data_IF_285376244109
#
_entry.id   IF_285376244109
#
_cell.length_a   1.000
_cell.length_b   1.000
_cell.length_c   1.000
_cell.angle_alpha   90.00
_cell.angle_beta   90.00
_cell.angle_gamma   90.00
#
_symmetry.space_group_name_H-M   'P 1'
#
loop_
_entity.id
_entity.type
_entity.pdbx_description
1 polymer ?
#
# COMPACT_ATOMS: atom_id res chain seq x y z
N UNK A 1 -1.70 8.85 23.57
CA UNK A 1 -2.59 7.46 22.52
C UNK A 1 -4.06 7.48 22.50
N UNK A 2 -4.75 7.95 22.67
CA UNK A 2 -6.66 8.12 22.43
C UNK A 2 -6.47 9.24 21.53
N UNK A 3 -6.35 9.86 21.27
CA UNK A 3 -6.60 10.87 20.36
C UNK A 3 -6.35 10.62 18.85
N UNK A 4 -4.50 10.24 18.75
CA UNK A 4 -4.46 9.56 17.56
C UNK A 4 -4.97 8.53 17.23
N UNK A 5 -5.52 7.64 18.10
CA UNK A 5 -6.22 6.32 17.88
C UNK A 5 -7.80 6.81 17.20
N UNK A 6 -8.34 7.87 17.80
CA UNK A 6 -9.42 8.26 17.10
C UNK A 6 -9.59 9.00 15.72
N UNK A 7 -8.09 9.69 15.77
CA UNK A 7 -8.27 10.56 14.39
C UNK A 7 -7.70 9.29 13.37
N UNK A 8 -6.41 8.21 13.32
CA UNK A 8 -6.59 7.42 12.61
C UNK A 8 -7.97 6.74 12.25
N UNK A 9 -8.64 6.22 13.40
CA UNK A 9 -9.93 5.66 13.27
C UNK A 9 -10.97 6.57 11.88
N UNK A 10 -11.39 7.60 12.17
CA UNK A 10 -11.91 8.11 11.71
C UNK A 10 -11.92 8.52 10.27
N UNK A 11 -10.19 8.68 9.83
CA UNK A 11 -9.19 8.75 8.57
C UNK A 11 -9.67 7.13 8.10
N UNK A 12 -9.19 6.45 8.71
CA UNK A 12 -10.12 5.11 8.14
C UNK A 12 -12.02 4.88 7.52
N UNK A 13 -12.56 5.35 8.22
CA UNK A 13 -13.80 5.59 8.13
C UNK A 13 -14.13 6.57 6.70
N UNK A 14 -13.44 7.70 6.53
CA UNK A 14 -13.23 8.62 5.59
C UNK A 14 -12.69 7.86 4.14
N UNK A 15 -11.72 7.02 4.03
CA UNK A 15 -11.24 6.37 3.01
C UNK A 15 -12.22 5.89 2.59
N UNK A 16 -13.30 5.28 2.88
CA UNK A 16 -14.24 4.19 2.10
C UNK A 16 -13.72 3.08 1.34
N UNK A 17 -12.78 2.51 1.83
CA UNK A 17 -12.11 1.59 1.19
C UNK A 17 -12.13 0.14 2.16
N UNK A 18 -13.26 -0.75 1.47
CA UNK A 18 -13.14 -1.86 1.96
C UNK A 18 -12.01 -2.73 2.60
N UNK A 19 -11.10 -2.88 1.74
CA UNK A 19 -9.84 -3.28 2.06
C UNK A 19 -8.87 -2.99 3.16
N UNK A 20 -9.46 -1.45 3.18
CA UNK A 20 -8.52 -1.30 4.47
C UNK A 20 -8.94 -1.79 5.63
N UNK A 21 -10.40 -1.63 5.87
CA UNK A 21 -10.91 -2.43 7.00
C UNK A 21 -10.52 -3.75 7.36
N UNK A 22 -10.80 -4.43 5.74
CA UNK A 22 -10.11 -5.80 5.71
C UNK A 22 -8.42 -6.18 6.51
N UNK A 23 -7.55 -5.12 5.88
CA UNK A 23 -5.79 -5.25 6.63
C UNK A 23 -6.44 -4.85 8.03
N UNK A 24 -7.38 -3.53 8.32
CA UNK A 24 -7.03 -3.56 9.60
C UNK A 24 -7.53 -4.77 11.13
N UNK A 25 -8.73 -5.34 10.67
CA UNK A 25 -9.01 -6.38 11.10
C UNK A 25 -8.09 -7.51 11.28
N UNK A 26 -7.22 -7.99 10.27
CA UNK A 26 -6.35 -9.07 10.32
C UNK A 26 -5.44 -7.91 10.82
N UNK A 27 -4.75 -7.25 10.93
CA UNK A 27 -3.57 -6.45 12.33
C UNK A 27 -4.02 -6.54 13.20
N UNK A 28 -5.17 -6.08 13.77
CA UNK A 28 -5.66 -6.27 15.18
C UNK A 28 -5.69 -7.83 16.00
N UNK A 29 -6.35 -8.69 14.79
CA UNK A 29 -6.35 -10.64 15.30
C UNK A 29 -4.58 -10.58 15.01
N UNK A 30 -4.17 -10.24 14.27
CA UNK A 30 -2.45 -10.16 14.25
C UNK A 30 -1.93 -10.00 16.24
N UNK A 31 -1.78 -8.70 15.98
CA UNK A 31 -1.70 -7.94 17.58
C UNK A 31 -2.06 -8.92 18.28
N UNK A 32 -3.30 -9.09 18.39
CA UNK A 32 -3.80 -9.67 19.58
C UNK A 32 -3.25 -11.30 19.86
N UNK A 33 -3.06 -11.59 18.93
CA UNK A 33 -2.13 -13.23 18.76
C UNK A 33 -0.82 -13.04 19.13
N UNK A 34 0.41 -11.99 18.52
CA UNK A 34 1.36 -11.89 18.80
C UNK A 34 1.82 -11.40 20.54
N UNK A 35 0.69 -10.48 21.06
CA UNK A 35 0.78 -9.92 22.59
C UNK A 35 0.40 -11.52 23.53
N UNK A 36 -0.43 -12.00 23.25
CA UNK A 36 -1.04 -13.90 23.65
C UNK A 36 0.65 -14.15 23.96
N UNK A 37 1.21 -14.47 22.72
CA UNK A 37 2.30 -15.10 22.76
C UNK A 37 3.58 -14.59 23.11
N UNK A 38 3.73 -12.84 23.41
CA UNK A 38 4.46 -12.73 24.09
C UNK A 38 4.34 -12.00 26.04
N UNK A 39 3.27 -11.78 26.17
CA UNK A 39 3.04 -11.54 27.70
C UNK A 39 2.44 -13.29 28.43
N UNK A 40 2.34 -14.25 27.82
CA UNK A 40 2.05 -15.70 28.44
C UNK A 40 0.73 -15.93 29.00
N UNK A 41 -0.07 -15.13 28.92
CA UNK A 41 -1.40 -15.56 28.76
C UNK A 41 -2.55 -14.85 28.76
N UNK A 42 -4.37 -14.70 28.54
CA UNK A 42 -5.36 -14.56 28.01
C UNK A 42 -5.67 -13.67 29.75
N UNK A 43 -5.26 -13.98 30.61
CA UNK A 43 -5.57 -13.41 31.87
C UNK A 43 -4.92 -11.78 31.92
N UNK A 44 -3.65 -11.66 31.82
CA UNK A 44 -2.98 -10.04 31.70
C UNK A 44 -3.99 -9.24 30.55
N UNK A 45 -4.32 -9.95 29.50
CA UNK A 45 -4.76 -8.94 28.18
C UNK A 45 -6.15 -8.99 28.84
N UNK A 46 -6.97 -10.00 29.38
CA UNK A 46 -8.56 -9.77 29.86
C UNK A 46 -8.49 -8.06 30.94
N UNK A 47 -7.63 -8.69 32.10
CA UNK A 47 -7.59 -7.27 32.80
C UNK A 47 -6.64 -6.10 32.47
N UNK A 48 -6.50 -6.12 31.06
CA UNK A 48 -5.80 -4.52 31.03
C UNK A 48 -7.11 -4.55 29.60
N UNK A 49 -7.77 -4.78 29.36
CA UNK A 49 -8.96 -4.79 28.45
C UNK A 49 -10.26 -4.40 29.28
N UNK A 50 -10.17 -4.74 30.31
CA UNK A 50 -11.36 -4.82 31.11
C UNK A 50 -11.22 -3.35 31.82
N UNK A 51 -10.33 -3.23 32.12
CA UNK A 51 -9.64 -2.11 32.95
C UNK A 51 -10.74 -0.20 32.67
N UNK A 52 -11.11 0.31 34.00
CA UNK A 52 -12.52 1.26 33.74
C UNK A 52 -11.95 2.04 32.82
N UNK A 53 -10.54 2.21 32.53
CA UNK A 53 -10.25 3.59 31.20
C UNK A 53 -10.38 2.78 29.93
N UNK A 54 -9.94 1.58 29.86
CA UNK A 54 -10.27 0.66 28.56
C UNK A 54 -11.52 0.69 27.73
N UNK A 55 -12.40 0.34 29.08
CA UNK A 55 -14.17 0.06 29.14
C UNK A 55 -14.65 1.75 28.37
N UNK A 56 -14.20 2.56 28.88
CA UNK A 56 -14.88 4.00 28.72
C UNK A 56 -14.02 4.40 27.55
N UNK A 57 -12.84 3.96 27.13
CA UNK A 57 -12.60 4.31 25.55
C UNK A 57 -13.27 3.34 24.35
N UNK A 58 -13.00 1.97 24.86
CA UNK A 58 -13.97 1.16 23.81
C UNK A 58 -15.45 1.65 23.50
N UNK A 59 -16.36 1.61 24.82
CA UNK A 59 -17.83 2.13 24.94
C UNK A 59 -17.81 3.57 23.92
N UNK A 60 -16.82 4.54 23.95
CA UNK A 60 -16.98 6.16 22.83
C UNK A 60 -16.25 5.66 22.17
N UNK A 61 -15.58 4.71 21.56
CA UNK A 61 -15.15 4.23 20.18
C UNK A 61 -16.58 3.72 19.54
N UNK A 62 -17.22 2.99 19.45
CA UNK A 62 -18.30 1.98 19.85
C UNK A 62 -19.92 3.26 19.36
N UNK A 63 -19.94 3.87 20.18
CA UNK A 63 -20.68 4.72 19.90
C UNK A 63 -20.35 5.92 18.78
N UNK A 64 -19.32 6.34 19.19
CA UNK A 64 -18.33 7.10 17.91
C UNK A 64 -18.37 6.35 15.98
N UNK A 65 -18.41 5.23 15.83
CA UNK A 65 -18.42 4.45 15.50
C UNK A 65 -19.49 4.13 14.67
N UNK A 66 -20.94 3.60 15.58
CA UNK A 66 -21.99 3.58 15.99
C UNK A 66 -23.17 4.82 14.86
N UNK A 67 -22.62 6.14 15.59
CA UNK A 67 -22.85 7.29 15.00
C UNK A 67 -22.81 7.30 13.41
N UNK A 68 -21.27 7.49 13.10
CA UNK A 68 -20.51 7.47 11.72
C UNK A 68 -21.18 6.64 10.96
N UNK A 69 -21.73 5.12 11.21
CA UNK A 69 -22.29 4.33 10.56
C UNK A 69 -23.56 5.08 10.35
N UNK A 70 -24.35 4.94 11.05
CA UNK A 70 -25.82 5.53 11.02
C UNK A 70 -26.16 6.97 10.35
N UNK A 71 -25.33 7.65 10.23
CA UNK A 71 -24.97 8.77 9.89
C UNK A 71 -24.60 8.32 8.25
N UNK A 72 -23.86 7.68 7.89
CA UNK A 72 -23.42 7.23 6.42
C UNK A 72 -24.48 6.43 5.88
N UNK A 73 -24.88 5.99 6.72
CA UNK A 73 -26.24 5.04 6.35
C UNK A 73 -27.19 5.45 5.60
N UNK A 74 -27.62 6.59 5.90
CA UNK A 74 -28.58 7.75 5.36
C UNK A 74 -28.61 8.13 4.43
N UNK A 75 -27.30 8.27 3.96
CA UNK A 75 -26.78 8.72 2.50
C UNK A 75 -27.42 8.14 1.28
N UNK A 76 -27.73 8.67 -0.12
CA UNK A 76 -27.99 7.68 -1.06
C UNK A 76 -26.63 6.82 -1.58
N UNK A 77 -25.31 7.50 -1.45
CA UNK A 77 -23.81 6.89 -1.59
C UNK A 77 -23.72 6.06 -0.78
N UNK A 78 -24.48 5.54 0.26
CA UNK A 78 -23.78 5.28 1.51
C UNK A 78 -22.25 4.34 1.16
N UNK A 79 -21.08 4.24 1.73
CA UNK A 79 -20.34 3.46 1.79
C UNK A 79 -20.85 2.05 2.61
N UNK A 80 -21.53 2.25 4.11
CA UNK A 80 -22.25 1.25 4.67
C UNK A 80 -22.88 0.19 3.97
N UNK A 81 -23.56 0.58 2.69
CA UNK A 81 -24.41 -0.20 1.94
C UNK A 81 -23.72 -0.90 1.04
N UNK A 82 -22.43 -0.22 0.96
CA UNK A 82 -21.60 -0.85 -0.59
C UNK A 82 -20.54 -1.25 0.12
N UNK A 83 -20.12 -1.45 1.24
CA UNK A 83 -19.47 -2.15 2.60
C UNK A 83 -20.02 -3.89 2.64
N UNK A 84 -21.49 -3.76 3.05
CA UNK A 84 -22.06 -5.21 3.05
C UNK A 84 -22.24 -5.81 1.73
N UNK A 85 -22.25 -4.89 0.55
CA UNK A 85 -22.22 -5.83 -0.84
C UNK A 85 -20.86 -6.40 -1.33
N UNK A 86 -19.99 -6.57 -0.81
CA UNK A 86 -18.23 -6.77 -0.84
C UNK A 86 -17.82 -7.39 -2.66
N UNK A 87 -18.96 -8.19 -2.95
CA UNK A 87 -18.97 -9.32 -3.88
C UNK A 87 -20.46 -9.17 -5.24
N UNK A 88 -20.76 -7.94 -4.99
CA UNK A 88 -22.28 -7.83 -5.71
C UNK A 88 -21.50 -7.35 -7.18
N UNK A 89 -21.74 -7.95 -8.33
CA UNK A 89 -21.31 -7.84 -9.70
C UNK A 89 -22.10 -6.40 -10.16
N UNK A 90 -23.69 -6.17 -9.19
CA UNK A 90 -24.03 -5.09 -9.52
C UNK A 90 -23.14 -3.49 -9.53
N UNK A 91 -22.18 -3.44 -8.80
CA UNK A 91 -21.07 -2.81 -8.27
C UNK A 91 -20.53 -2.40 -9.34
N UNK A 92 -20.23 -1.40 -10.17
CA UNK A 92 -19.44 -1.08 -11.44
C UNK A 92 -17.95 -1.48 -10.71
N UNK A 93 -17.50 -0.79 -9.66
CA UNK A 93 -16.08 -1.05 -9.22
C UNK A 93 -15.68 -2.38 -9.07
N UNK A 94 -16.42 -3.33 -8.34
CA UNK A 94 -16.38 -4.44 -8.30
C UNK A 94 -16.10 -5.26 -9.78
N UNK A 95 -16.86 -5.51 -10.30
CA UNK A 95 -16.82 -5.79 -12.08
C UNK A 95 -15.82 -5.43 -12.63
N UNK A 96 -15.41 -3.94 -12.54
CA UNK A 96 -14.30 -3.77 -12.95
C UNK A 96 -13.38 -4.33 -12.44
N UNK A 97 -12.79 -4.75 -11.14
CA UNK A 97 -11.75 -5.14 -10.39
C UNK A 97 -11.92 -7.34 -10.91
N UNK A 98 -12.78 -7.68 -11.01
CA UNK A 98 -13.13 -9.01 -11.54
C UNK A 98 -12.41 -9.15 -12.82
N UNK A 99 -12.83 -7.58 -13.94
CA UNK A 99 -12.33 -7.87 -14.92
C UNK A 99 -10.97 -8.08 -15.21
N UNK A 100 -10.26 -7.37 -14.04
CA UNK A 100 -8.47 -6.74 -14.08
C UNK A 100 -8.05 -8.09 -13.74
N UNK A 101 -8.79 -8.94 -12.45
CA UNK A 101 -8.13 -10.01 -11.99
C UNK A 101 -8.29 -11.29 -13.16
N UNK A 102 -9.63 -11.15 -13.78
CA UNK A 102 -9.31 -12.59 -14.93
C UNK A 102 -8.30 -12.40 -15.86
N UNK A 103 -8.16 -11.07 -16.67
CA UNK A 103 -7.23 -10.78 -17.32
C UNK A 103 -5.81 -10.98 -16.93
N UNK A 104 -5.19 -10.55 -15.26
CA UNK A 104 -3.96 -10.62 -15.01
C UNK A 104 -3.71 -12.52 -14.55
N UNK A 105 -4.79 -13.06 -14.74
CA UNK A 105 -4.43 -14.64 -14.84
C UNK A 105 -4.30 -15.19 -16.07
N UNK A 106 -4.80 -14.83 -16.69
CA UNK A 106 -4.65 -14.87 -18.49
C UNK A 106 -3.31 -14.52 -19.22
N UNK A 107 -2.59 -13.34 -18.74
CA UNK A 107 -1.66 -12.56 -18.76
C UNK A 107 -0.44 -13.74 -17.63
N UNK A 108 -0.98 -14.29 -16.85
CA UNK A 108 0.09 -15.42 -15.83
C UNK A 108 -0.18 -16.29 -16.62
N UNK A 109 -1.39 -17.28 -17.38
CA UNK A 109 -1.30 -18.75 -17.52
C UNK A 109 -0.48 -18.68 -19.22
N UNK A 110 -0.30 -17.54 -20.07
CA UNK A 110 0.99 -16.99 -21.00
C UNK A 110 1.90 -16.98 -20.97
N UNK A 111 2.70 -16.26 -19.41
CA UNK A 111 4.13 -16.33 -18.87
C UNK A 111 3.93 -16.69 -17.68
N UNK A 112 3.75 -17.63 -17.21
CA UNK A 112 3.93 -18.49 -15.95
C UNK A 112 5.13 -17.88 -15.25
N UNK A 113 6.33 -18.36 -15.62
CA UNK A 113 7.86 -18.46 -15.16
C UNK A 113 8.27 -17.01 -14.93
N UNK A 114 8.28 -16.55 -15.90
CA UNK A 114 9.29 -15.13 -15.81
C UNK A 114 8.41 -13.63 -15.72
N UNK A 115 6.52 -13.51 -16.41
CA UNK A 115 5.57 -13.13 -16.16
C UNK A 115 5.99 -12.17 -17.82
N UNK A 116 5.80 -10.91 -18.07
CA UNK A 116 5.80 -10.04 -18.66
C UNK A 116 6.72 -9.20 -19.02
N UNK A 117 7.91 -8.67 -17.44
CA UNK A 117 8.78 -7.74 -17.53
C UNK A 117 7.88 -6.78 -16.36
N UNK A 118 9.03 -6.01 -15.47
CA UNK A 118 8.12 -5.27 -14.50
C UNK A 118 7.92 -3.71 -14.88
N UNK A 119 6.57 -3.66 -14.41
CA UNK A 119 6.35 -2.69 -14.80
C UNK A 119 5.22 -2.74 -16.37
N UNK A 120 5.18 -4.27 -16.64
CA UNK A 120 4.59 -4.16 -18.16
C UNK A 120 2.78 -4.51 -18.46
N UNK A 121 2.38 -4.87 -16.93
CA UNK A 121 0.61 -5.16 -16.70
C UNK A 121 0.22 -4.06 -17.60
N UNK A 122 0.10 -2.95 -17.68
CA UNK A 122 -0.70 -1.90 -18.36
C UNK A 122 -0.57 -1.57 -20.00
N UNK A 123 0.70 -1.86 -20.51
CA UNK A 123 1.15 -2.19 -21.77
C UNK A 123 0.04 -3.61 -22.34
N UNK A 124 0.25 -4.52 -21.76
CA UNK A 124 -0.03 -6.03 -21.84
C UNK A 124 -1.45 -6.40 -21.58
N UNK A 125 -2.09 -5.35 -20.91
CA UNK A 125 -3.78 -5.52 -20.07
C UNK A 125 -4.80 -5.35 -21.60
N UNK A 126 -4.26 -4.16 -22.42
CA UNK A 126 -5.38 -4.27 -23.53
C UNK A 126 -5.60 -5.51 -24.55
N UNK A 127 -4.46 -6.41 -24.28
CA UNK A 127 -4.68 -7.25 -25.27
C UNK A 127 -5.64 -8.06 -24.35
N UNK A 128 -5.19 -8.75 -23.66
CA UNK A 128 -6.18 -9.48 -22.82
C UNK A 128 -7.54 -9.37 -22.50
N UNK A 129 -7.90 -7.98 -22.09
CA UNK A 129 -8.83 -8.17 -21.60
C UNK A 129 -9.95 -7.81 -22.48
N UNK A 130 -9.45 -7.49 -24.29
CA UNK A 130 -10.59 -7.76 -25.38
C UNK A 130 -11.77 -9.37 -24.94
N UNK A 131 -11.27 -9.82 -24.65
CA UNK A 131 -12.43 -11.19 -24.02
C UNK A 131 -13.24 -10.58 -23.53
N UNK A 132 -12.83 -9.88 -22.48
CA UNK A 132 -13.45 -9.38 -21.41
C UNK A 132 -14.79 -8.11 -21.68
N UNK A 133 -14.31 -7.20 -22.67
CA UNK A 133 -15.26 -5.79 -23.09
C UNK A 133 -16.56 -6.25 -23.83
N UNK A 134 -17.16 -6.70 -23.92
CA UNK A 134 -18.50 -7.69 -23.97
C UNK A 134 -19.32 -8.88 -23.58
N UNK A 135 -19.23 -8.96 -22.37
CA UNK A 135 -19.87 -10.67 -22.41
C UNK A 135 -21.64 -9.95 -21.22
N UNK A 136 -22.12 -11.30 -20.83
CA UNK A 136 -23.29 -11.41 -20.60
C UNK A 136 -22.45 -11.05 -19.08
N UNK A 137 -21.64 -11.90 -18.81
CA UNK A 137 -21.55 -11.49 -17.03
C UNK A 137 -20.70 -10.29 -16.43
N UNK A 138 -20.02 -9.52 -17.64
CA UNK A 138 -19.23 -8.22 -17.26
C UNK A 138 -19.69 -7.34 -17.82
N UNK A 139 -21.30 -7.15 -18.67
CA UNK A 139 -21.72 -6.28 -19.66
C UNK A 139 -20.77 -5.68 -20.60
N UNK A 140 -20.63 -4.24 -20.79
CA UNK A 140 -20.06 -3.36 -21.65
C UNK A 140 -19.24 -2.90 -20.82
N UNK A 141 -17.83 -3.33 -20.80
CA UNK A 141 -16.76 -2.90 -20.40
C UNK A 141 -15.81 -1.55 -21.33
N UNK A 142 -15.69 -0.75 -20.70
CA UNK A 142 -15.03 0.55 -21.23
C UNK A 142 -13.49 1.08 -19.65
N UNK A 143 -12.87 0.79 -20.25
CA UNK A 143 -11.75 1.51 -19.51
C UNK A 143 -10.19 1.10 -19.75
N UNK A 144 -9.34 1.56 -19.55
CA UNK A 144 -8.01 0.64 -19.79
C UNK A 144 -7.50 1.18 -17.70
N UNK A 145 -6.90 -0.34 -17.38
CA UNK A 145 -6.39 -0.14 -16.22
C UNK A 145 -4.75 -0.32 -16.25
N UNK A 146 -4.17 0.25 -15.34
CA UNK A 146 -2.84 0.63 -15.19
C UNK A 146 -2.27 -0.95 -14.30
N UNK A 147 -3.07 -1.19 -13.61
CA UNK A 147 -2.89 -1.90 -12.99
C UNK A 147 -3.98 -3.32 -12.04
N UNK A 148 -3.53 -4.37 -11.56
CA UNK A 148 -4.23 -5.59 -11.43
C UNK A 148 -5.17 -5.24 -10.41
N UNK A 149 -5.03 -3.99 -9.62
CA UNK A 149 -5.73 -3.54 -7.91
C UNK A 149 -5.49 -5.41 -6.97
N UNK A 150 -4.59 -5.76 -7.73
CA UNK A 150 -4.39 -7.24 -6.29
C UNK A 150 -2.67 -7.27 -6.77
N UNK A 151 -2.05 -6.71 -5.52
CA UNK A 151 -0.53 -6.84 -5.81
C UNK A 151 0.32 -8.18 -6.05
N UNK A 152 -0.49 -9.15 -5.66
CA UNK A 152 0.26 -10.29 -5.80
C UNK A 152 -0.27 -11.10 -7.48
N UNK A 153 -1.70 -10.47 -7.99
CA UNK A 153 -1.57 -10.74 -9.20
C UNK A 153 -0.63 -9.98 -9.85
N UNK A 154 -0.46 -8.53 -9.73
CA UNK A 154 0.31 -7.80 -10.22
C UNK A 154 1.99 -8.84 -10.65
N UNK A 155 2.51 -8.49 -9.37
CA UNK A 155 4.06 -9.10 -9.16
C UNK A 155 3.72 -10.49 -10.33
N UNK A 156 3.06 -11.43 -10.05
CA UNK A 156 2.74 -12.52 -10.70
C UNK A 156 2.65 -12.42 -12.45
N UNK A 157 2.42 -11.68 -13.15
CA UNK A 157 1.97 -11.18 -14.28
C UNK A 157 2.86 -10.76 -14.47
N UNK A 158 4.29 -9.73 -13.64
CA UNK A 158 5.21 -8.83 -14.32
C UNK A 158 6.05 -9.91 -14.10
N UNK A 159 6.29 -10.55 -13.22
CA UNK A 159 7.41 -11.51 -12.62
C UNK A 159 7.52 -12.98 -12.87
N UNK A 160 5.98 -13.68 -13.00
CA UNK A 160 6.12 -14.80 -12.92
C UNK A 160 5.57 -15.77 -11.40
N UNK A 161 5.44 -16.69 -11.12
CA UNK A 161 5.66 -17.16 -10.66
C UNK A 161 7.35 -17.66 -9.52
N UNK A 162 8.19 -17.13 -10.33
CA UNK A 162 9.68 -17.15 -9.35
C UNK A 162 9.78 -15.89 -8.82
N UNK A 163 9.21 -14.44 -9.80
CA UNK A 163 8.64 -13.65 -8.70
C UNK A 163 8.00 -13.66 -7.42
N UNK A 164 6.91 -14.10 -7.65
CA UNK A 164 6.18 -14.29 -6.62
C UNK A 164 6.45 -14.98 -5.30
N UNK A 165 6.91 -16.09 -5.90
CA UNK A 165 8.18 -16.60 -4.67
C UNK A 165 8.93 -16.25 -4.06
N UNK A 166 9.89 -15.41 -4.83
CA UNK A 166 10.28 -14.49 -3.81
C UNK A 166 10.36 -13.55 -3.04
N UNK A 167 9.04 -12.82 -3.50
CA UNK A 167 8.44 -11.95 -2.73
C UNK A 167 7.90 -12.63 -1.48
N UNK A 168 7.13 -13.93 -1.48
CA UNK A 168 6.61 -14.64 -0.03
C UNK A 168 7.56 -15.42 0.32
N UNK A 169 8.73 -15.56 -0.28
CA UNK A 169 9.67 -16.12 0.95
C UNK A 169 10.44 -14.58 1.55
N UNK A 170 10.41 -13.26 1.03
CA UNK A 170 11.08 -12.31 1.80
C UNK A 170 9.81 -12.21 3.16
N UNK A 171 9.07 -12.80 2.77
CA UNK A 171 7.52 -12.36 3.69
C UNK A 171 7.71 -13.09 5.24
N UNK A 172 7.55 -14.46 4.72
CA UNK A 172 7.67 -15.59 5.31
C UNK A 172 9.11 -15.25 5.88
N UNK A 173 10.22 -14.79 5.62
CA UNK A 173 11.34 -14.84 6.40
C UNK A 173 11.53 -13.89 7.54
N UNK A 174 10.70 -12.79 6.66
CA UNK A 174 10.30 -11.13 8.03
C UNK A 174 9.53 -11.89 9.37
N UNK A 175 8.49 -12.37 8.64
CA UNK A 175 7.23 -13.00 10.25
C UNK A 175 8.11 -13.82 10.95
N UNK A 176 8.98 -15.23 10.37
CA UNK A 176 9.95 -16.16 11.04
C UNK A 176 10.69 -15.29 12.29
N UNK A 177 11.47 -14.44 11.18
CA UNK A 177 12.05 -13.73 12.31
C UNK A 177 12.25 -13.01 13.17
N UNK A 178 11.08 -12.13 13.23
CA UNK A 178 10.29 -11.48 14.12
C UNK A 178 9.51 -11.90 15.10
N UNK A 179 8.65 -13.33 14.99
CA UNK A 179 8.07 -14.12 15.98
C UNK A 179 8.93 -14.64 16.37
N UNK A 180 10.49 -15.12 16.37
CA UNK A 180 11.49 -15.75 16.84
C UNK A 180 12.32 -14.80 17.82
N UNK A 181 12.57 -13.87 17.10
CA UNK A 181 12.33 -12.40 18.27
C UNK A 181 11.54 -12.44 19.53
N UNK A 182 10.22 -12.34 19.10
CA UNK A 182 9.26 -11.86 20.05
C UNK A 182 9.36 -12.94 20.94
N UNK A 183 9.79 -13.91 20.29
CA UNK A 183 9.65 -15.25 21.77
C UNK A 183 10.89 -15.04 22.88
N UNK A 184 11.53 -14.64 22.25
CA UNK A 184 13.37 -14.37 22.47
C UNK A 184 12.73 -12.90 23.41
N UNK A 185 12.43 -12.27 23.05
CA UNK A 185 12.01 -10.70 24.21
C UNK A 185 11.99 -10.96 26.15
N UNK A 186 11.08 -11.73 26.00
CA UNK A 186 10.38 -12.04 27.48
C UNK A 186 11.86 -12.21 28.66
N UNK A 187 13.24 -12.06 28.03
CA UNK A 187 14.42 -12.47 28.24
C UNK A 187 14.84 -10.78 28.74
N UNK A 188 14.46 -9.98 27.68
CA UNK A 188 15.43 -9.04 27.03
C UNK A 188 14.34 -7.15 28.35
N UNK A 189 15.35 -6.45 27.95
CA UNK A 189 14.86 -5.28 28.92
C UNK A 189 14.06 -4.40 28.28
N UNK A 190 13.74 -4.44 26.97
CA UNK A 190 12.42 -3.79 25.61
C UNK A 190 11.42 -4.20 25.77
N UNK A 191 10.93 -3.44 25.61
CA UNK A 191 9.20 -3.64 25.16
C UNK A 191 9.31 -4.76 23.93
N UNK A 192 8.10 -5.42 23.90
CA UNK A 192 8.02 -6.01 22.73
C UNK A 192 7.02 -5.44 22.09
N UNK A 193 6.45 -4.37 22.59
CA UNK A 193 5.64 -3.86 21.60
C UNK A 193 5.95 -3.05 20.43
N UNK A 194 6.89 -2.53 20.38
CA UNK A 194 7.38 -1.94 18.96
C UNK A 194 7.21 -3.18 17.79
N UNK A 195 7.63 -4.06 18.02
CA UNK A 195 7.99 -5.70 17.25
C UNK A 195 6.57 -5.79 16.94
N UNK A 196 5.76 -6.25 17.67
CA UNK A 196 4.23 -6.43 17.51
C UNK A 196 3.53 -5.55 16.84
N UNK A 197 3.95 -3.84 16.89
CA UNK A 197 3.25 -3.04 16.12
C UNK A 197 3.66 -3.40 14.24
N UNK A 198 5.09 -2.84 14.30
CA UNK A 198 5.31 -3.28 12.53
C UNK A 198 4.98 -4.70 12.32
N UNK A 199 4.99 -5.69 13.43
CA UNK A 199 4.02 -6.66 12.37
C UNK A 199 2.80 -6.62 11.92
N UNK A 200 2.46 -6.03 13.16
CA UNK A 200 0.92 -5.74 12.51
C UNK A 200 0.39 -5.12 11.63
N UNK A 201 1.41 -4.02 11.85
CA UNK A 201 0.85 -2.76 10.19
C UNK A 201 1.31 -3.07 9.22
N UNK A 202 2.38 -4.37 8.52
CA UNK A 202 2.95 -4.75 7.83
C UNK A 202 1.82 -5.70 7.53
N UNK A 203 1.39 -6.71 8.31
CA UNK A 203 0.19 -7.39 8.47
C UNK A 203 -1.29 -6.57 7.65
N UNK A 204 -1.83 -5.61 8.00
CA UNK A 204 -2.78 -5.08 7.16
C UNK A 204 -2.19 -4.27 5.92
N UNK A 205 -0.65 -3.85 5.83
CA UNK A 205 -0.63 -3.66 4.31
C UNK A 205 -0.76 -4.98 3.62
N UNK A 206 -0.01 -6.16 3.19
CA UNK A 206 -0.20 -7.05 2.93
C UNK A 206 -1.77 -8.13 2.60
N UNK A 207 -2.43 -7.63 3.60
CA UNK A 207 -4.20 -8.25 3.41
C UNK A 207 -4.18 -7.43 2.68
N UNK A 208 -4.22 -5.26 2.63
CA UNK A 208 -4.85 -4.45 1.59
C UNK A 208 -4.61 -4.62 0.37
N UNK A 209 -2.98 -4.94 0.31
CA UNK A 209 -2.31 -5.38 -1.24
C UNK A 209 -3.18 -6.54 -1.67
N UNK A 210 -4.09 -7.48 -1.67
CA UNK A 210 -4.95 -8.41 -1.93
C UNK A 210 -5.99 -7.94 -2.83
N UNK A 211 -6.46 -6.21 -2.34
CA UNK A 211 -7.49 -5.40 -3.33
C UNK A 211 -7.32 -4.30 -3.92
N UNK A 212 -5.68 -3.77 -3.20
CA UNK A 212 -4.76 -2.55 -4.09
C UNK A 212 -3.92 -2.83 -4.70
N UNK A 213 -3.07 -1.83 -5.25
CA UNK A 213 -1.84 -2.22 -5.52
C UNK A 213 -0.63 -0.82 -4.98
N UNK A 214 -0.72 -1.51 -3.57
CA UNK A 214 0.26 -0.75 -2.20
C UNK A 214 1.29 -0.72 -2.97
N UNK A 215 2.15 -1.73 -3.46
CA UNK A 215 3.76 -1.29 -3.66
C UNK A 215 4.09 -0.56 -4.85
N UNK A 216 3.19 -0.49 -5.53
CA UNK A 216 3.23 0.83 -6.41
C UNK A 216 2.81 1.91 -6.63
N UNK A 217 2.39 2.42 -5.07
CA UNK A 217 2.51 3.70 -4.68
C UNK A 217 3.58 3.94 -3.34
N UNK A 218 4.31 5.11 -3.52
CA UNK A 218 5.79 5.53 -2.90
C UNK A 218 5.22 5.42 -1.76
N UNK A 219 4.29 6.22 -0.98
CA UNK A 219 3.96 6.05 0.29
C UNK A 219 4.09 4.45 1.15
N UNK A 220 2.92 3.66 0.84
CA UNK A 220 3.08 2.39 1.21
C UNK A 220 4.22 1.97 1.36
N UNK A 221 4.64 1.83 -0.03
CA UNK A 221 6.07 0.87 -0.09
C UNK A 221 7.05 1.62 0.53
N UNK A 222 7.50 2.67 0.87
CA UNK A 222 8.35 3.59 1.66
C UNK A 222 8.40 3.07 3.38
N UNK A 223 6.82 3.22 3.18
CA UNK A 223 6.29 2.32 4.93
C UNK A 223 7.02 0.73 4.96
N UNK A 224 6.54 0.30 4.64
CA UNK A 224 7.25 -1.08 3.90
C UNK A 224 9.06 -1.07 4.08
N UNK A 225 9.04 -0.69 3.66
CA UNK A 225 10.74 -1.04 3.32
C UNK A 225 11.22 -0.35 4.78
N UNK A 226 11.03 0.71 5.68
CA UNK A 226 11.32 1.76 7.03
C UNK A 226 11.04 0.46 7.75
N UNK A 227 9.79 -0.18 7.97
CA UNK A 227 9.14 -1.59 8.59
C UNK A 227 10.45 -2.78 8.82
N UNK A 228 10.91 -2.84 7.57
CA UNK A 228 11.72 -3.96 7.32
C UNK A 228 13.13 -3.69 7.72
N UNK A 229 13.35 -2.27 7.45
CA UNK A 229 15.11 -1.78 8.12
C UNK A 229 14.99 -2.22 10.09
N UNK A 230 13.59 -1.42 10.10
CA UNK A 230 13.32 -1.30 11.84
C UNK A 230 13.14 -2.70 12.87
N UNK A 231 12.54 -3.62 11.82
CA UNK A 231 12.63 -5.16 12.14
C UNK A 231 14.26 -5.43 12.59
N UNK A 232 15.11 -5.15 11.43
CA UNK A 232 16.86 -5.74 11.69
C UNK A 232 17.66 -5.36 12.46
N UNK A 233 17.13 -3.73 13.18
CA UNK A 233 18.03 -3.11 14.19
C UNK A 233 17.97 -3.73 15.34
N UNK A 234 19.12 -4.24 15.98
CA UNK A 234 19.54 -4.83 16.99
C UNK A 234 19.80 -3.42 18.34
N UNK A 235 18.66 -2.88 19.04
CA UNK A 235 19.49 -2.03 20.42
C UNK A 235 20.94 -1.99 20.67
N UNK A 236 21.14 -3.56 20.97
CA UNK A 236 21.86 -3.39 21.92
C UNK A 236 23.15 -3.58 21.35
N UNK A 237 23.43 -4.05 19.75
CA UNK A 237 24.60 -3.27 19.04
C UNK A 237 25.20 -2.08 18.43
N UNK A 238 23.54 -1.32 18.70
CA UNK A 238 24.14 0.06 18.54
C UNK A 238 24.49 0.95 19.18
N UNK A 239 24.73 0.77 20.90
CA UNK A 239 25.54 1.61 21.64
C UNK A 239 26.88 0.60 22.01
N UNK A 240 27.49 -0.77 21.84
CA UNK A 240 28.76 -0.92 21.23
C UNK A 240 29.66 -0.45 20.19
N UNK A 241 28.85 -0.07 19.01
CA UNK A 241 29.43 -0.06 17.56
C UNK A 241 29.62 1.97 17.50
N UNK A 242 29.17 2.75 18.66
CA UNK A 242 29.04 3.72 19.00
C UNK A 242 30.70 4.12 19.51
N UNK A 243 31.71 3.67 20.04
CA UNK A 243 32.43 4.06 20.33
C UNK A 243 33.45 3.65 19.86
N UNK A 244 33.77 3.20 18.49
CA UNK A 244 34.61 3.40 17.43
C UNK A 244 34.61 3.57 15.96
N UNK A 245 33.27 4.18 15.74
CA UNK A 245 33.31 4.76 14.53
C UNK A 245 33.88 6.50 14.65
N UNK A 246 34.64 6.93 13.81
CA UNK A 246 35.25 8.01 13.50
C UNK A 246 34.89 7.96 12.43
N UNK A 247 33.54 9.09 11.96
CA UNK A 247 32.93 9.62 10.38
C UNK A 247 34.36 10.21 9.60
N UNK A 248 34.34 9.05 8.73
CA UNK A 248 35.16 9.50 7.70
C UNK A 248 34.84 10.60 6.88
N UNK A 249 35.35 12.09 6.42
CA UNK A 249 34.63 12.97 5.62
C UNK A 249 34.44 12.53 4.33
N UNK A 250 35.46 12.14 3.53
CA UNK A 250 34.85 11.26 2.28
C UNK A 250 33.93 10.35 2.33
N UNK A 251 33.36 9.51 3.29
CA UNK A 251 32.55 8.49 3.01
C UNK A 251 31.14 9.20 2.99
N UNK A 252 31.27 10.14 4.07
CA UNK A 252 29.59 11.19 4.23
C UNK A 252 30.07 12.23 3.25
N UNK A 253 30.94 12.93 2.40
CA UNK A 253 30.81 13.71 1.19
C UNK A 253 30.63 12.82 0.16
N UNK A 254 30.68 11.31 -0.05
CA UNK A 254 30.54 10.69 -0.83
C UNK A 254 28.85 9.81 -0.79
N UNK A 255 28.20 9.90 0.26
CA UNK A 255 26.79 9.79 0.83
C UNK A 255 26.38 10.95 0.49
N UNK A 256 26.41 12.00 0.76
CA UNK A 256 25.71 13.44 0.34
C UNK A 256 25.81 13.91 -1.01
N UNK A 257 26.82 13.81 -2.08
CA UNK A 257 26.91 13.39 -3.51
C UNK A 257 26.32 12.83 -4.11
N UNK A 258 25.88 11.11 -3.41
CA UNK A 258 24.85 10.25 -4.14
C UNK A 258 23.37 10.62 -4.01
N UNK A 259 23.29 11.02 -2.81
CA UNK A 259 21.90 11.86 -2.25
C UNK A 259 21.99 12.91 -3.09
N UNK A 260 22.27 14.19 -3.39
CA UNK A 260 22.50 15.02 -4.43
C UNK A 260 21.87 14.24 -5.50
N UNK A 261 22.60 13.40 -6.34
CA UNK A 261 22.51 12.95 -7.51
C UNK A 261 21.27 12.27 -7.72
N UNK A 262 20.96 11.81 -6.68
CA UNK A 262 19.77 10.83 -6.14
C UNK A 262 18.10 11.89 -6.54
N UNK A 263 18.67 13.09 -5.95
CA UNK A 263 17.28 14.22 -5.74
C UNK A 263 17.30 14.88 -6.92
N UNK A 264 18.27 14.68 -7.38
CA UNK A 264 17.92 15.76 -9.13
C UNK A 264 17.48 14.60 -10.00
N UNK A 265 18.14 13.45 -10.43
CA UNK A 265 17.52 12.52 -10.82
C UNK A 265 15.70 12.33 -10.24
N UNK A 266 15.55 12.04 -9.37
CA UNK A 266 14.35 12.67 -9.33
C UNK A 266 13.57 13.82 -9.33
N UNK A 267 14.39 14.45 -9.05
CA UNK A 267 13.62 16.13 -9.40
C UNK A 267 13.05 16.45 -11.00
N UNK A 268 13.58 15.34 -11.85
CA UNK A 268 13.29 15.82 -13.01
C UNK A 268 12.11 15.31 -13.88
N UNK A 269 11.28 13.85 -13.65
CA UNK A 269 10.20 13.56 -13.46
C UNK A 269 9.64 14.17 -13.13
N UNK A 270 8.99 14.66 -11.97
CA UNK A 270 8.95 15.51 -11.06
C UNK A 270 8.50 16.70 -11.21
N UNK A 271 9.56 17.23 -11.92
CA UNK A 271 9.50 18.93 -12.90
C UNK A 271 8.43 18.50 -13.62
N UNK A 272 8.67 17.72 -14.85
CA UNK A 272 7.73 17.11 -15.81
C UNK A 272 7.08 17.19 -15.73
N UNK A 273 5.90 16.62 -14.24
CA UNK A 273 4.45 16.42 -13.83
C UNK A 273 4.11 17.62 -13.64
N UNK A 274 4.41 18.50 -13.48
CA UNK A 274 3.89 19.91 -13.13
C UNK A 274 4.01 20.59 -13.65
N UNK A 275 4.10 20.31 -15.08
CA UNK A 275 4.30 20.89 -16.31
C UNK A 275 3.27 20.40 -17.11
N UNK A 276 3.32 19.10 -17.07
CA UNK A 276 2.31 18.35 -18.05
C UNK A 276 0.73 18.44 -17.14
N UNK A 277 1.01 18.53 -15.68
CA UNK A 277 -0.55 19.06 -14.81
C UNK A 277 -1.05 20.73 -15.06
N UNK A 278 -0.14 21.61 -15.52
CA UNK A 278 -0.24 22.77 -16.03
C UNK A 278 -0.84 22.86 -17.32
N UNK A 279 -0.06 21.99 -18.16
CA UNK A 279 -0.79 22.14 -19.91
C UNK A 279 -1.96 21.57 -19.80
N UNK A 280 -2.62 20.24 -19.03
CA UNK A 280 -3.71 19.87 -18.78
C UNK A 280 -4.86 20.96 -18.79
N UNK A 281 -4.05 21.78 -17.40
CA UNK A 281 -5.22 22.98 -17.27
C UNK A 281 -5.53 23.44 -18.01
N UNK A 282 -4.32 24.33 -18.89
CA UNK A 282 -4.43 25.08 -20.12
C UNK A 282 -5.40 24.67 -21.05
N UNK A 283 -5.21 22.87 -21.27
CA UNK A 283 -6.02 22.65 -22.09
C UNK A 283 -7.31 22.37 -22.31
N UNK A 284 -8.20 22.25 -20.69
CA UNK A 284 -8.92 22.21 -19.98
C UNK A 284 -9.73 23.44 -20.49
N UNK A 285 -9.00 24.52 -20.31
CA UNK A 285 -9.27 26.22 -20.29
C UNK A 285 -9.56 26.57 -21.91
N UNK A 286 -9.36 25.92 -22.87
CA UNK A 286 -9.39 26.10 -24.04
C UNK A 286 -7.92 27.12 -24.71
N UNK A 287 -7.10 27.15 -23.37
CA UNK A 287 -5.48 28.36 -24.07
C UNK A 287 -4.26 26.84 -24.48
N UNK A 288 -4.78 26.72 -25.81
CA UNK A 288 -4.18 25.87 -26.60
C UNK A 288 -2.66 26.30 -26.74
N UNK A 289 -2.53 27.23 -26.92
CA UNK A 289 -0.46 28.11 -26.99
C UNK A 289 0.04 27.53 -26.00
N UNK A 290 -0.69 28.34 -24.70
CA UNK A 290 -0.03 28.00 -23.30
C UNK A 290 0.29 26.58 -22.95
N UNK A 291 -1.12 25.73 -23.55
CA UNK A 291 -1.07 23.88 -23.17
C UNK A 291 0.02 23.35 -24.21
N UNK A 292 0.63 23.67 -25.28
CA UNK A 292 1.55 23.33 -26.12
C UNK A 292 2.77 23.66 -25.23
N UNK A 293 2.85 24.74 -24.84
CA UNK A 293 4.04 25.07 -24.57
C UNK A 293 4.28 24.32 -23.19
N UNK A 294 3.76 24.38 -22.53
CA UNK A 294 3.66 23.51 -20.98
C UNK A 294 3.92 21.85 -21.21
N UNK A 295 3.15 20.98 -22.43
CA UNK A 295 3.62 19.87 -22.49
C UNK A 295 4.95 19.88 -23.46
N UNK A 296 5.62 20.36 -24.40
CA UNK A 296 6.88 20.57 -24.75
C UNK A 296 7.66 20.48 -23.03
N UNK A 297 7.90 21.92 -22.25
CA UNK A 297 8.25 21.76 -21.34
C UNK A 297 8.84 20.57 -20.05
N UNK A 298 7.44 19.64 -20.47
CA UNK A 298 6.96 18.38 -19.66
C UNK A 298 8.50 17.55 -20.72
N UNK A 299 7.84 17.59 -21.92
CA UNK A 299 8.76 16.98 -22.59
C UNK A 299 10.41 16.31 -22.58
N UNK A 300 10.82 18.25 -22.63
CA UNK A 300 12.60 18.55 -21.94
C UNK A 300 12.81 17.47 -21.19
N UNK A 301 11.80 18.11 -19.94
CA UNK A 301 12.03 16.93 -18.82
C UNK A 301 12.21 16.15 -18.59
N UNK A 302 10.84 15.02 -19.24
CA UNK A 302 11.27 14.33 -19.32
C UNK A 302 10.89 13.40 -20.51
N UNK A 303 11.67 13.15 -21.66
CA UNK A 303 11.71 12.63 -23.13
C UNK A 303 10.57 11.44 -23.13
N UNK A 304 10.80 10.80 -22.43
CA UNK A 304 9.88 9.18 -22.17
C UNK A 304 8.54 9.08 -21.71
N UNK A 305 7.95 10.82 -21.36
CA UNK A 305 7.06 10.88 -21.12
C UNK A 305 5.67 10.38 -22.14
N UNK A 306 5.46 9.31 -22.62
CA UNK A 306 4.35 9.32 -23.23
C UNK A 306 3.15 9.69 -23.56
N UNK A 307 2.24 10.13 -22.53
CA UNK A 307 1.28 10.78 -22.16
C UNK A 307 1.23 12.37 -22.91
N UNK A 308 2.68 12.94 -22.49
CA UNK A 308 2.95 14.71 -22.85
C UNK A 308 3.08 14.52 -24.52
N UNK A 309 3.20 13.25 -24.92
CA UNK A 309 3.29 12.91 -26.44
C UNK A 309 1.88 13.01 -27.33
N UNK A 310 0.96 12.19 -26.05
CA UNK A 310 -0.12 11.62 -26.71
C UNK A 310 -0.86 13.01 -26.61
N UNK A 311 -0.96 13.70 -25.49
CA UNK A 311 -1.80 15.08 -25.55
C UNK A 311 -1.38 16.03 -26.32
N UNK A 312 -0.41 16.11 -26.34
CA UNK A 312 0.14 17.62 -27.51
C UNK A 312 -0.34 17.44 -29.17
N UNK A 313 -0.60 15.49 -29.20
CA UNK A 313 -0.69 15.90 -31.08
C UNK A 313 0.22 15.34 -31.29
#
# INVERSE_FOLDING_TARGET
VSLMAIITLIALIYTRTRGAWVGFMGAMAFFAGAKLMAEGGMKKIFKSLFSKKSLIIISLMVICLGLLIRYDYRKPDSFTKKFLSIADLKDPATRHRFVMWHTGIDIIKEHPLLGTGMGTFKEIYPKYQSKYLRTKKYGRFEGLSRFAHNDYLEITANTGILGLGTFLWLIVTLYWTGLKRLKQISESKYSPNLLIIILSSLTAVLIHSFFHYSFYLPTTSMLFWLWLGLLNTDGSKLEKVKENIRPSIIKQSAIGLITILLLLWAAKPFIASLYFDRAIYYSMSGNYENAIAMYKKSIEFNPRDEKAYNNLG
#
